data_IF_775846329793
#
_entry.id   IF_775846329793
#
_cell.length_a   1.000
_cell.length_b   1.000
_cell.length_c   1.000
_cell.angle_alpha   90.00
_cell.angle_beta   90.00
_cell.angle_gamma   90.00
#
_symmetry.space_group_name_H-M   'P 1'
#
loop_
_entity.id
_entity.type
_entity.pdbx_description
1 polymer ?
#
# COMPACT_ATOMS: atom_id res chain seq x y z
N UNK A 1 5.48 4.72 -5.97
CA UNK A 1 4.64 3.64 -5.77
C UNK A 1 4.08 3.76 -6.82
N UNK A 2 3.81 4.74 -8.14
CA UNK A 2 3.45 4.42 -9.81
C UNK A 2 4.47 3.43 -10.34
N UNK A 3 5.66 3.36 -10.17
CA UNK A 3 6.07 2.55 -10.49
C UNK A 3 5.45 1.26 -10.33
N UNK A 4 5.71 1.26 -8.66
CA UNK A 4 5.26 -0.24 -8.38
C UNK A 4 4.41 -0.70 -8.86
N UNK A 5 3.28 -0.13 -9.06
CA UNK A 5 1.92 -0.31 -9.64
C UNK A 5 1.73 -0.57 -10.76
N UNK A 6 2.49 0.07 -11.88
CA UNK A 6 2.83 -0.04 -13.28
C UNK A 6 3.12 -1.46 -13.61
N UNK A 7 4.51 -1.77 -12.87
CA UNK A 7 5.50 -2.70 -12.71
C UNK A 7 4.31 -4.16 -12.60
N UNK A 8 3.29 -4.15 -11.27
CA UNK A 8 2.59 -5.60 -11.12
C UNK A 8 1.77 -5.62 -12.21
N UNK A 9 1.04 -4.50 -12.55
CA UNK A 9 -0.13 -4.65 -13.47
C UNK A 9 0.81 -5.18 -15.01
N UNK A 10 1.89 -4.83 -15.19
CA UNK A 10 2.68 -5.53 -16.09
C UNK A 10 3.08 -7.14 -16.20
N UNK A 11 3.14 -7.20 -15.45
CA UNK A 11 3.39 -8.74 -14.43
C UNK A 11 2.27 -9.31 -14.61
N UNK A 12 1.01 -8.96 -14.03
CA UNK A 12 0.01 -9.51 -14.23
C UNK A 12 -0.56 -9.76 -15.35
N UNK A 13 -0.36 -9.32 -16.53
CA UNK A 13 -0.93 -9.38 -18.02
C UNK A 13 0.42 -10.79 -18.38
N UNK A 14 1.64 -10.20 -18.34
CA UNK A 14 2.79 -11.46 -18.56
C UNK A 14 2.47 -12.73 -18.17
N UNK A 15 2.05 -13.00 -16.56
CA UNK A 15 2.48 -13.80 -15.85
C UNK A 15 1.55 -14.59 -14.74
N UNK A 16 0.48 -13.65 -15.53
CA UNK A 16 -1.04 -13.62 -14.30
C UNK A 16 -0.86 -13.73 -12.60
N UNK A 17 -1.97 -13.00 -11.98
CA UNK A 17 -1.62 -13.02 -10.97
C UNK A 17 -1.25 -13.92 -9.80
N UNK A 18 -1.63 -15.22 -10.17
CA UNK A 18 -0.42 -16.06 -8.76
C UNK A 18 0.33 -16.00 -9.00
N UNK A 19 1.05 -15.89 -10.33
CA UNK A 19 2.91 -15.44 -10.28
C UNK A 19 3.24 -14.25 -10.14
N UNK A 20 2.51 -13.29 -9.63
CA UNK A 20 2.77 -12.30 -9.65
C UNK A 20 2.23 -11.68 -8.27
N UNK A 21 2.42 -12.85 -7.41
CA UNK A 21 1.54 -12.20 -5.46
C UNK A 21 2.67 -11.49 -4.84
N UNK A 22 4.21 -11.38 -5.40
CA UNK A 22 4.80 -10.60 -4.72
C UNK A 22 4.72 -9.32 -5.10
N UNK A 23 4.34 -9.12 -6.16
CA UNK A 23 4.30 -7.94 -7.00
C UNK A 23 2.97 -7.19 -6.07
N UNK A 24 2.06 -7.75 -6.16
CA UNK A 24 0.82 -7.49 -5.82
C UNK A 24 1.12 -7.22 -4.24
N UNK A 25 1.76 -8.01 -2.76
CA UNK A 25 1.74 -7.63 -1.84
C UNK A 25 2.50 -6.81 -1.54
N UNK A 26 3.67 -6.37 -2.84
CA UNK A 26 4.12 -5.33 -2.28
C UNK A 26 3.49 -3.81 -2.71
N UNK A 27 2.89 -4.06 -3.66
CA UNK A 27 1.78 -2.54 -3.73
C UNK A 27 1.08 -2.36 -2.40
N UNK A 28 0.57 -3.47 -2.31
CA UNK A 28 -0.51 -3.57 -0.96
C UNK A 28 -0.23 -2.82 0.20
N UNK A 29 0.76 -3.34 0.67
CA UNK A 29 1.35 -2.37 1.62
C UNK A 29 2.19 -1.35 1.70
N UNK A 30 2.56 -0.84 0.43
CA UNK A 30 3.81 0.09 0.09
C UNK A 30 2.48 1.46 -0.30
N UNK A 31 2.00 1.12 -0.99
CA UNK A 31 1.16 2.40 -1.65
C UNK A 31 0.08 2.31 -0.27
N UNK A 32 -0.36 1.90 0.62
CA UNK A 32 -1.46 2.01 1.21
C UNK A 32 -0.29 3.15 2.66
N UNK A 33 0.70 2.71 2.86
CA UNK A 33 1.41 3.43 3.69
C UNK A 33 1.72 4.81 2.72
N UNK A 34 2.22 4.69 2.33
CA UNK A 34 2.52 5.99 1.09
C UNK A 34 1.40 7.22 1.25
N UNK A 35 0.23 6.27 0.65
CA UNK A 35 -1.03 7.18 0.98
C UNK A 35 -1.12 8.04 2.00
N UNK A 36 -1.25 7.24 3.22
CA UNK A 36 -1.72 7.81 4.75
C UNK A 36 -0.54 9.14 5.13
N UNK A 37 0.77 8.52 4.45
CA UNK A 37 1.90 9.50 4.73
C UNK A 37 2.00 11.27 4.48
N UNK A 38 1.74 10.67 3.21
CA UNK A 38 0.80 11.91 2.15
C UNK A 38 -0.16 12.82 3.04
N UNK A 39 -1.45 12.28 3.06
CA UNK A 39 -2.82 12.69 3.56
C UNK A 39 -2.15 13.29 5.08
N UNK A 40 -1.34 12.58 5.91
CA UNK A 40 -1.01 13.10 7.24
C UNK A 40 -0.03 14.51 6.97
N UNK A 41 0.79 14.19 5.95
CA UNK A 41 1.57 15.68 6.03
C UNK A 41 0.69 16.76 5.47
N UNK A 42 -0.56 16.17 4.23
CA UNK A 42 -1.29 17.39 3.78
C UNK A 42 -2.18 17.89 4.57
N UNK A 43 -2.56 17.08 6.01
CA UNK A 43 -3.28 17.56 7.21
C UNK A 43 -2.07 18.77 8.25
N UNK A 44 -1.16 18.25 8.57
CA UNK A 44 -0.35 19.01 8.74
C UNK A 44 0.60 20.43 8.27
N UNK A 45 0.05 20.57 7.16
CA UNK A 45 0.09 22.32 5.88
C UNK A 45 -1.15 23.13 6.63
N UNK A 46 -2.44 22.16 6.25
CA UNK A 46 -3.30 22.47 6.94
C UNK A 46 -3.92 23.46 7.92
N UNK A 47 -2.82 22.39 8.93
CA UNK A 47 -2.57 23.06 10.71
C UNK A 47 -4.84 22.40 10.94
N UNK A 48 -4.79 23.35 11.94
CA UNK A 48 -5.94 22.88 12.08
C UNK A 48 -7.35 22.42 11.23
N UNK A 49 -7.49 23.42 10.47
CA UNK A 49 -8.76 23.45 9.08
C UNK A 49 -8.24 21.28 8.58
N UNK A 50 -7.12 21.34 8.67
CA UNK A 50 -6.91 19.84 7.86
C UNK A 50 -7.59 18.79 8.82
N UNK A 51 -7.91 18.83 10.41
CA UNK A 51 -8.54 18.26 11.05
C UNK A 51 -9.61 18.02 11.17
N UNK A 52 -10.19 19.01 10.66
CA UNK A 52 -11.95 19.15 10.33
C UNK A 52 -12.41 18.75 9.48
N UNK A 53 -14.05 18.38 9.63
CA UNK A 53 -14.31 18.24 8.27
C UNK A 53 -15.19 18.76 6.65
N UNK A 54 -14.02 20.52 7.01
CA UNK A 54 -14.14 21.30 5.98
C UNK A 54 -13.56 21.51 4.91
N UNK A 55 -12.43 20.41 5.12
CA UNK A 55 -11.57 19.39 3.74
C UNK A 55 -11.80 18.11 3.94
N UNK A 56 -11.23 17.63 3.06
CA UNK A 56 -11.55 16.06 2.59
C UNK A 56 -10.29 15.26 3.02
N UNK A 57 -9.51 15.74 3.81
CA UNK A 57 -8.53 15.24 4.13
C UNK A 57 -8.23 14.35 5.62
N UNK A 58 -9.18 14.86 6.24
CA UNK A 58 -9.69 13.98 7.49
C UNK A 58 -10.40 12.67 7.50
N UNK A 59 -11.38 12.88 6.25
CA UNK A 59 -11.77 11.51 5.79
C UNK A 59 -11.21 10.70 5.21
N UNK A 60 -10.75 11.29 4.77
CA UNK A 60 -9.22 10.25 3.66
C UNK A 60 -8.54 9.43 4.44
N UNK A 61 -7.93 10.76 5.47
CA UNK A 61 -7.02 9.73 6.69
C UNK A 61 -7.72 8.74 7.22
N UNK A 62 -9.22 8.85 7.86
CA UNK A 62 -9.98 7.98 8.32
C UNK A 62 -10.30 6.13 7.46
N UNK A 63 -10.87 6.68 6.59
CA UNK A 63 -10.84 5.55 5.62
C UNK A 63 -9.74 4.51 4.76
N UNK A 64 -8.69 5.43 4.49
CA UNK A 64 -7.39 5.06 3.40
C UNK A 64 -6.68 4.30 5.16
N UNK A 65 -6.55 4.69 6.17
CA UNK A 65 -6.23 3.87 7.20
C UNK A 65 -6.47 2.52 6.90
N UNK A 66 -7.76 2.42 6.65
CA UNK A 66 -7.87 0.97 6.78
C UNK A 66 -7.42 0.23 5.67
N UNK A 67 -7.14 1.02 4.72
CA UNK A 67 -6.27 0.13 3.54
C UNK A 67 -5.07 -0.74 3.92
N UNK A 68 -4.70 -0.38 5.04
CA UNK A 68 -3.34 -0.83 5.73
C UNK A 68 -3.87 -2.72 6.52
N UNK A 69 -5.21 -2.71 6.95
CA UNK A 69 -6.06 -3.68 7.71
C UNK A 69 -6.48 -4.53 6.54
N UNK A 70 -7.92 -3.78 5.75
CA UNK A 70 -8.65 -4.78 4.82
C UNK A 70 -7.02 -5.54 3.75
N UNK A 71 -8.10 -6.88 3.04
CA UNK A 71 -7.75 -7.50 2.40
C UNK A 71 -6.65 -8.10 2.47
N UNK A 72 -6.45 -8.33 3.86
CA UNK A 72 -4.86 -8.85 4.17
C UNK A 72 -4.06 -7.41 4.83
N UNK A 73 -3.88 -7.55 5.91
CA UNK A 73 -3.07 -6.53 6.74
C UNK A 73 -1.48 -6.42 6.04
N UNK A 74 -0.92 -5.36 6.19
CA UNK A 74 0.40 -5.23 6.38
C UNK A 74 1.59 -6.15 6.44
N UNK A 75 1.07 -6.88 7.70
CA UNK A 75 1.78 -7.94 8.38
C UNK A 75 2.15 -9.21 7.26
N UNK A 76 0.94 -9.55 6.96
CA UNK A 76 0.17 -10.44 5.90
C UNK A 76 1.18 -10.53 4.79
N UNK A 77 1.39 -9.25 4.20
CA UNK A 77 1.67 -9.06 2.58
C UNK A 77 3.38 -9.42 2.77
N UNK A 78 3.71 -8.35 3.95
CA UNK A 78 5.20 -8.77 4.03
C UNK A 78 5.60 -9.84 4.48
N UNK A 79 4.83 -10.89 4.83
CA UNK A 79 5.30 -11.96 5.44
C UNK A 79 5.65 -13.14 4.16
N UNK A 80 4.17 -13.20 3.19
CA UNK A 80 4.73 -13.46 2.66
C UNK A 80 5.67 -13.22 1.28
N UNK A 81 5.82 -11.91 1.41
CA UNK A 81 6.91 -11.40 0.80
C UNK A 81 8.39 -11.61 0.92
N UNK A 82 8.44 -11.89 2.45
CA UNK A 82 9.64 -12.45 3.28
C UNK A 82 9.67 -13.60 2.56
N UNK A 83 9.09 -14.64 2.87
CA UNK A 83 9.01 -16.22 2.17
C UNK A 83 9.13 -16.11 1.02
N UNK A 84 8.75 -15.88 -0.24
CA UNK A 84 9.60 -15.73 -0.98
C UNK A 84 10.81 -15.37 -1.38
N UNK A 85 11.13 -14.25 -0.72
CA UNK A 85 12.46 -13.82 -0.64
C UNK A 85 13.88 -15.45 -0.05
N UNK A 86 13.30 -15.59 1.01
CA UNK A 86 13.45 -16.59 1.36
C UNK A 86 14.30 -17.51 0.27
N UNK A 87 12.85 -18.00 -0.21
CA UNK A 87 13.28 -19.50 -0.90
C UNK A 87 13.87 -19.29 -1.97
N UNK A 88 14.39 -17.99 -2.58
CA UNK A 88 15.13 -17.81 -3.26
C UNK A 88 16.69 -18.02 -2.99
N UNK A 89 17.00 -18.29 -1.70
CA UNK A 89 17.75 -18.18 -0.86
C UNK A 89 18.33 -19.56 -0.54
N UNK A 90 17.08 -20.48 -0.48
CA UNK A 90 17.13 -21.57 0.14
C UNK A 90 16.79 -22.77 -1.46
N UNK A 91 16.64 -22.75 -2.16
CA UNK A 91 17.01 -23.21 -3.07
C UNK A 91 18.22 -23.57 -4.27
#
# INVERSE_FOLDING_TARGET
ARLLVKDAAEKIDKKGSYKSRSEISIIKFYCANVLQKVVDCAIQVHGALGVTDDTILASYYRHERAARIYDGADEVHKSRLARSILKLYNS
#
